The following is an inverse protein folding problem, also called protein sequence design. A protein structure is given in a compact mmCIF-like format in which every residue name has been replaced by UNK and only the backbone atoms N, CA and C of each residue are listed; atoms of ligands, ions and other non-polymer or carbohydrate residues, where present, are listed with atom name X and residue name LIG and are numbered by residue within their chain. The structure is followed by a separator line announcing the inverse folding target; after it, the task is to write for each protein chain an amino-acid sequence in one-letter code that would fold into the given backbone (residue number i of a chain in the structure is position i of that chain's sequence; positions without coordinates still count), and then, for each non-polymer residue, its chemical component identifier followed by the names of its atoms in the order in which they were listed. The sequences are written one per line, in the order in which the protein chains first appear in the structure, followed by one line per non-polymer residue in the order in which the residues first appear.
data_IF_137235260849
#
_entry.id   IF_137235260849
#
_cell.length_a   1.000
_cell.length_b   1.000
_cell.length_c   1.000
_cell.angle_alpha   90.00
_cell.angle_beta   90.00
_cell.angle_gamma   90.00
#
_symmetry.space_group_name_H-M   'P 1'
#
loop_
_entity.id
_entity.type
_entity.pdbx_description
1 polymer ?
#
# COMPACT_ATOMS: atom_id res chain seq x y z
N UNK A 1 11.71 43.92 -8.30
CA UNK A 1 11.76 42.64 -7.32
C UNK A 1 11.97 42.76 -6.01
N UNK A 2 10.96 41.62 -5.41
CA UNK A 2 10.48 41.90 -4.12
C UNK A 2 11.65 40.89 -3.03
N UNK A 3 12.08 41.63 -2.24
CA UNK A 3 13.58 40.72 -1.39
C UNK A 3 12.87 39.95 -1.12
N UNK A 4 13.20 38.55 -1.04
CA UNK A 4 12.92 37.05 -0.01
C UNK A 4 13.30 37.64 1.54
N UNK A 5 12.32 36.78 1.61
CA UNK A 5 12.24 36.21 3.75
C UNK A 5 14.21 35.91 3.77
N UNK A 6 14.46 35.42 3.03
CA UNK A 6 15.78 34.66 3.28
C UNK A 6 16.72 35.63 3.49
N UNK A 7 16.32 37.25 3.37
CA UNK A 7 16.99 38.52 4.13
C UNK A 7 17.55 38.21 5.42
N UNK A 8 16.34 37.95 6.22
CA UNK A 8 16.12 38.19 7.85
C UNK A 8 17.42 37.10 8.78
N UNK A 9 17.66 36.28 8.03
CA UNK A 9 18.78 35.38 8.42
C UNK A 9 20.00 34.81 8.65
N UNK A 10 20.49 36.34 7.71
CA UNK A 10 21.99 36.69 7.98
C UNK A 10 22.61 37.04 9.35
N UNK A 11 22.71 36.29 10.36
CA UNK A 11 23.84 37.05 11.23
C UNK A 11 25.07 37.03 11.04
N UNK A 12 25.62 38.47 10.79
CA UNK A 12 26.85 38.19 10.37
C UNK A 12 27.54 38.46 11.55
N UNK A 13 28.21 37.71 11.95
CA UNK A 13 29.32 37.79 12.99
C UNK A 13 30.35 38.66 12.79
N UNK A 14 30.94 39.42 13.24
CA UNK A 14 32.29 40.15 13.40
C UNK A 14 32.86 40.57 12.65
N UNK A 15 32.66 42.75 12.17
CA UNK A 15 33.65 43.49 11.79
C UNK A 15 33.40 44.16 12.16
N UNK A 16 34.53 44.94 13.50
CA UNK A 16 34.33 46.36 14.05
C UNK A 16 34.61 47.84 12.60
N UNK A 17 34.31 48.66 13.07
CA UNK A 17 33.67 49.69 11.84
C UNK A 17 35.03 50.78 11.04
N UNK A 18 34.32 50.34 9.68
CA UNK A 18 35.14 51.08 8.89
C UNK A 18 34.11 52.18 7.83
N UNK A 19 34.35 53.74 8.25
CA UNK A 19 33.86 54.71 7.29
C UNK A 19 33.34 54.26 6.16
N UNK A 20 32.22 54.68 5.69
CA UNK A 20 31.99 55.75 4.42
C UNK A 20 30.49 55.88 4.34
N UNK A 21 30.30 57.40 4.21
CA UNK A 21 28.75 57.46 4.63
C UNK A 21 27.92 56.75 3.24
N UNK A 22 26.81 55.86 3.57
CA UNK A 22 26.03 55.19 2.97
C UNK A 22 24.76 55.65 4.20
N UNK A 23 24.06 56.67 4.04
CA UNK A 23 22.87 56.98 4.65
C UNK A 23 22.15 55.49 4.39
N UNK A 24 21.60 54.88 5.47
CA UNK A 24 20.80 54.06 5.38
C UNK A 24 19.60 54.61 4.05
N UNK A 25 19.42 54.53 3.47
CA UNK A 25 17.85 55.04 2.51
C UNK A 25 16.99 54.44 3.47
N UNK A 26 16.38 54.89 4.73
CA UNK A 26 15.48 54.63 5.48
C UNK A 26 14.06 54.80 4.47
N UNK A 27 13.90 53.48 3.54
CA UNK A 27 12.23 53.91 3.28
C UNK A 27 11.68 54.13 4.22
N UNK A 28 10.48 55.53 4.50
CA UNK A 28 9.74 55.63 5.15
C UNK A 28 8.35 54.77 4.92
N UNK A 29 8.04 53.94 5.48
CA UNK A 29 7.27 53.40 5.73
C UNK A 29 5.81 54.14 6.02
N UNK A 30 4.84 54.16 4.59
CA UNK A 30 3.92 55.20 4.99
C UNK A 30 2.86 53.91 5.60
N UNK A 31 1.70 54.32 6.40
CA UNK A 31 0.52 54.00 6.30
C UNK A 31 0.04 53.03 5.69
N UNK A 32 -0.32 53.66 4.38
CA UNK A 32 -0.39 52.69 3.35
C UNK A 32 0.01 51.23 2.96
N UNK A 33 1.17 51.30 3.14
CA UNK A 33 2.52 50.52 2.51
C UNK A 33 2.09 49.50 3.61
N UNK A 34 2.05 49.79 4.91
CA UNK A 34 1.64 48.91 6.06
C UNK A 34 0.17 47.70 5.88
N UNK A 35 -1.14 48.99 5.31
CA UNK A 35 -2.05 48.51 5.07
C UNK A 35 -2.30 47.39 3.66
N UNK A 36 -1.29 47.88 2.54
CA UNK A 36 -1.21 47.07 1.39
C UNK A 36 -0.45 45.43 1.85
N UNK A 37 0.54 45.67 2.78
CA UNK A 37 1.19 44.03 2.92
C UNK A 37 0.31 43.60 4.12
N UNK A 38 -0.31 44.08 5.08
CA UNK A 38 -1.40 43.31 5.78
C UNK A 38 -2.62 42.81 4.77
N UNK A 39 -3.22 43.74 3.34
CA UNK A 39 -4.13 43.02 2.61
C UNK A 39 -3.15 41.71 1.97
N UNK A 40 -1.95 41.71 1.29
CA UNK A 40 -1.49 41.09 0.43
C UNK A 40 -0.88 39.75 1.62
N UNK A 41 -0.59 39.88 2.73
CA UNK A 41 -0.23 38.22 3.75
C UNK A 41 -1.57 38.01 3.99
N UNK A 42 -3.23 38.87 4.29
CA UNK A 42 -3.98 38.08 4.28
C UNK A 42 -4.45 36.98 2.88
N UNK A 43 -4.07 37.79 1.98
CA UNK A 43 -4.35 36.69 0.64
C UNK A 43 -3.46 35.55 0.54
N UNK A 44 -2.26 35.80 1.26
CA UNK A 44 -1.00 34.66 1.11
C UNK A 44 -1.51 33.26 2.23
N UNK A 45 -2.36 34.01 3.60
CA UNK A 45 -2.47 33.02 4.60
C UNK A 45 -3.86 32.28 3.93
N UNK A 46 -4.53 33.02 3.38
CA UNK A 46 -5.76 32.19 2.86
C UNK A 46 -5.62 31.04 1.78
N UNK A 47 -4.20 31.33 0.70
CA UNK A 47 -3.85 31.05 -0.33
C UNK A 47 -3.10 28.95 0.47
N UNK A 48 -2.80 29.43 0.91
CA UNK A 48 -1.63 28.76 2.29
C UNK A 48 -2.35 27.98 3.04
N UNK A 49 -3.79 28.09 3.32
CA UNK A 49 -4.22 27.61 4.01
C UNK A 49 -5.26 26.57 2.91
N UNK A 50 -5.64 27.03 2.16
CA UNK A 50 -6.49 26.18 1.02
C UNK A 50 -5.44 25.31 0.56
N UNK A 51 -4.16 25.04 -0.26
CA UNK A 51 -3.19 24.16 -0.26
C UNK A 51 -2.90 23.50 0.53
N UNK A 52 -2.89 23.57 1.98
CA UNK A 52 -2.57 22.65 3.51
C UNK A 52 -3.94 22.21 3.78
N UNK A 53 -5.19 22.26 2.91
CA UNK A 53 -6.38 21.95 3.22
C UNK A 53 -6.25 20.38 1.98
N UNK A 54 -5.85 20.85 0.92
CA UNK A 54 -6.12 20.10 -0.20
C UNK A 54 -4.37 19.04 -0.37
N UNK A 55 -3.70 19.29 0.59
CA UNK A 55 -2.86 18.25 0.94
C UNK A 55 -3.08 17.53 1.64
N UNK A 56 -3.64 18.16 3.21
CA UNK A 56 -4.62 17.02 4.18
C UNK A 56 -5.13 16.16 3.47
N UNK A 57 -5.97 16.97 2.69
CA UNK A 57 -7.34 15.90 1.74
C UNK A 57 -6.62 14.46 0.99
N UNK A 58 -5.10 15.11 0.08
CA UNK A 58 -4.92 13.80 -0.79
C UNK A 58 -3.85 13.08 0.46
N UNK A 59 -3.26 13.72 1.20
CA UNK A 59 -2.25 12.21 2.32
C UNK A 59 -3.71 11.54 2.67
N UNK A 60 -5.23 12.54 2.92
CA UNK A 60 -5.95 11.09 3.84
C UNK A 60 -6.87 10.30 2.75
N UNK A 61 -6.90 10.56 1.50
CA UNK A 61 -7.50 9.50 0.90
C UNK A 61 -6.38 8.52 0.08
N UNK A 62 -5.01 8.86 0.33
CA UNK A 62 -3.83 7.99 0.09
C UNK A 62 -3.94 6.77 1.37
N UNK A 63 -4.23 7.79 2.40
CA UNK A 63 -3.92 6.67 3.81
C UNK A 63 -5.22 5.75 3.23
N UNK A 64 -6.37 5.91 2.48
CA UNK A 64 -7.74 5.19 3.08
C UNK A 64 -7.56 4.08 1.57
N UNK A 65 -6.94 4.78 0.63
CA UNK A 65 -6.78 3.41 -0.44
C UNK A 65 -5.55 2.47 0.16
N UNK A 66 -4.54 3.27 0.82
CA UNK A 66 -3.62 2.39 1.11
C UNK A 66 -4.26 1.10 2.45
N UNK A 67 -5.10 1.71 3.08
CA UNK A 67 -5.49 0.60 4.02
C UNK A 67 -6.63 -0.26 3.37
N UNK A 68 -7.26 0.10 2.70
CA UNK A 68 -8.46 -0.87 1.67
C UNK A 68 -7.68 -1.46 0.95
N UNK A 69 -7.03 -1.50 0.46
CA UNK A 69 -5.64 -2.42 0.03
C UNK A 69 -5.15 -3.43 0.67
N UNK A 70 -4.73 -3.24 2.12
CA UNK A 70 -4.53 -3.53 3.27
C UNK A 70 -5.37 -4.98 3.45
N UNK A 71 -6.28 -4.20 3.80
CA UNK A 71 -7.46 -5.32 3.98
C UNK A 71 -8.18 -6.55 2.76
N UNK A 72 -8.35 -5.73 1.96
CA UNK A 72 -8.35 -6.66 0.20
C UNK A 72 -7.28 -8.19 0.14
N UNK A 73 -6.02 -7.90 0.57
CA UNK A 73 -4.78 -8.53 0.95
C UNK A 73 -4.93 -9.39 1.73
N UNK A 74 -5.01 -8.90 3.05
CA UNK A 74 -5.30 -9.82 4.40
C UNK A 74 -6.77 -10.81 3.65
N UNK A 75 -7.63 -10.29 3.40
CA UNK A 75 -8.72 -11.48 3.13
C UNK A 75 -8.55 -12.68 2.03
N UNK A 76 -7.52 -12.07 0.76
CA UNK A 76 -7.10 -13.06 0.18
C UNK A 76 -5.97 -13.79 0.57
N UNK A 77 -5.24 -13.66 1.40
CA UNK A 77 -4.29 -14.54 2.65
C UNK A 77 -4.82 -15.17 3.22
N UNK A 78 -5.91 -14.90 3.81
CA UNK A 78 -7.49 -15.72 4.67
C UNK A 78 -7.67 -17.01 3.87
N UNK A 79 -8.04 -16.83 2.35
CA UNK A 79 -8.82 -17.73 1.73
C UNK A 79 -7.75 -18.32 1.00
N UNK A 80 -6.18 -18.45 0.46
CA UNK A 80 -5.73 -18.90 0.62
C UNK A 80 -4.95 -19.97 1.57
N UNK A 81 -5.06 -19.91 2.81
CA UNK A 81 -4.90 -20.16 4.05
C UNK A 81 -6.03 -21.50 4.14
N UNK A 82 -7.02 -20.79 3.89
CA UNK A 82 -8.32 -21.72 4.20
C UNK A 82 -8.26 -23.38 3.16
N UNK A 83 -7.83 -22.64 1.98
CA UNK A 83 -7.73 -23.51 0.71
C UNK A 83 -6.30 -24.10 0.53
N UNK A 84 -5.41 -24.12 1.57
CA UNK A 84 -4.33 -24.72 2.11
C UNK A 84 -4.78 -25.83 2.95
N UNK A 85 -5.50 -25.19 3.89
CA UNK A 85 -6.05 -26.26 5.06
C UNK A 85 -6.83 -27.36 4.62
N UNK A 86 -7.69 -26.98 3.71
CA UNK A 86 -8.96 -27.71 2.99
C UNK A 86 -8.03 -28.81 2.09
N UNK A 87 -7.30 -28.45 1.44
CA UNK A 87 -6.18 -29.53 0.37
C UNK A 87 -5.22 -30.61 1.29
N UNK A 88 -4.66 -29.86 1.70
CA UNK A 88 -4.08 -30.74 3.30
C UNK A 88 -4.90 -31.78 3.70
N UNK A 89 -6.33 -31.79 3.76
CA UNK A 89 -7.15 -32.14 4.69
C UNK A 89 -8.05 -33.43 3.68
N UNK A 90 -7.89 -32.71 2.23
CA UNK A 90 -8.20 -33.74 1.01
C UNK A 90 -7.67 -34.53 0.47
N UNK A 91 -5.97 -34.08 0.48
CA UNK A 91 -4.98 -34.98 0.17
C UNK A 91 -4.70 -35.59 1.30
N UNK A 92 -5.26 -36.53 1.41
CA UNK A 92 -4.81 -37.73 2.73
C UNK A 92 -3.83 -38.63 1.70
N UNK A 93 -2.72 -37.65 1.54
CA UNK A 93 -1.78 -38.76 0.66
C UNK A 93 -0.97 -40.34 1.35
N UNK A 94 -1.59 -40.42 2.82
CA UNK A 94 -1.37 -41.30 3.43
C UNK A 94 -2.44 -42.17 3.37
N UNK A 95 -3.29 -41.80 3.47
CA UNK A 95 -4.98 -42.52 3.48
C UNK A 95 -4.67 -43.36 1.83
N UNK A 96 -4.53 -42.36 0.71
CA UNK A 96 -4.72 -43.12 -0.71
C UNK A 96 -3.53 -44.08 -0.94
N UNK A 97 -1.96 -43.86 -0.11
CA UNK A 97 -1.10 -44.60 -0.27
C UNK A 97 -1.49 -46.23 0.08
N UNK A 98 -2.24 -46.07 1.57
CA UNK A 98 -2.69 -47.42 2.15
C UNK A 98 -3.53 -48.17 1.08
N UNK A 99 -4.64 -47.24 0.56
CA UNK A 99 -5.70 -48.12 0.04
C UNK A 99 -5.13 -48.66 -1.33
N UNK A 100 -4.17 -48.01 -2.16
CA UNK A 100 -3.25 -48.68 -3.50
C UNK A 100 -2.79 -49.66 -2.84
N UNK A 101 -1.88 -49.80 -1.77
CA UNK A 101 -0.82 -50.74 -1.47
C UNK A 101 -1.92 -52.32 -0.54
N UNK A 102 -3.27 -51.80 -0.26
CA UNK A 102 -4.01 -52.51 0.00
C UNK A 102 -4.49 -53.44 -1.11
N UNK A 103 -4.96 -52.42 -2.13
CA UNK A 103 -5.63 -53.29 -3.77
C UNK A 103 -4.51 -53.56 -4.36
N UNK A 104 -3.44 -53.18 -4.09
CA UNK A 104 -2.29 -53.94 -5.13
C UNK A 104 -1.85 -55.72 -4.27
N UNK A 105 -2.07 -55.70 -2.79
CA UNK A 105 -1.56 -56.92 -1.95
C UNK A 105 -2.71 -58.23 -2.06
N UNK A 106 -4.09 -57.42 -2.46
CA UNK A 106 -5.07 -57.95 -2.41
C UNK A 106 -6.14 -58.03 -4.20
N UNK A 107 -5.37 -58.19 -4.98
CA UNK A 107 -6.26 -57.85 -6.29
C UNK A 107 -6.81 -58.35 -6.80
N UNK A 108 -7.61 -59.75 -6.39
CA UNK A 108 -8.69 -60.26 -6.48
C UNK A 108 -9.99 -59.65 -5.64
N UNK A 109 -9.46 -58.94 -4.78
CA UNK A 109 -10.94 -58.71 -4.05
C UNK A 109 -11.13 -56.81 -5.02
N UNK A 110 -12.00 -57.03 -5.89
CA UNK A 110 -12.95 -55.61 -6.29
C UNK A 110 -13.35 -55.15 -5.30
N UNK A 111 -13.46 -54.72 -4.39
CA UNK A 111 -14.00 -54.02 -3.53
C UNK A 111 -12.70 -52.99 -2.95
N UNK A 112 -11.47 -53.65 -2.75
CA UNK A 112 -10.19 -52.56 -2.38
C UNK A 112 -10.05 -51.93 -3.81
N UNK A 113 -9.76 -52.58 -4.83
CA UNK A 113 -9.36 -51.09 -6.31
C UNK A 113 -10.49 -50.15 -6.18
N UNK A 114 -12.24 -50.69 -6.08
CA UNK A 114 -13.07 -49.89 -5.92
C UNK A 114 -12.96 -48.24 -5.14
N UNK A 115 -12.42 -48.93 -3.87
CA UNK A 115 -12.37 -47.74 -2.83
C UNK A 115 -10.72 -46.75 -3.08
N UNK A 116 -9.75 -47.75 -3.39
CA UNK A 116 -8.56 -46.87 -3.98
C UNK A 116 -8.93 -46.13 -5.60
N UNK A 117 -9.38 -46.39 -5.95
CA UNK A 117 -9.97 -45.71 -7.42
C UNK A 117 -10.91 -44.46 -7.12
N UNK A 118 -11.84 -44.65 -6.49
CA UNK A 118 -12.78 -43.67 -5.76
C UNK A 118 -11.88 -42.52 -4.62
N UNK A 119 -11.00 -42.77 -3.83
CA UNK A 119 -10.35 -41.82 -2.93
C UNK A 119 -9.36 -41.22 -4.09
N UNK A 120 -8.53 -41.51 -5.16
CA UNK A 120 -7.87 -41.21 -6.28
C UNK A 120 -9.04 -40.25 -6.93
N UNK A 121 -10.15 -40.40 -7.34
CA UNK A 121 -11.21 -39.97 -8.36
C UNK A 121 -11.81 -38.27 -7.26
N UNK A 122 -11.75 -38.83 -6.35
CA UNK A 122 -12.28 -37.81 -5.34
C UNK A 122 -11.31 -36.87 -4.65
N UNK A 123 -10.07 -37.49 -4.41
CA UNK A 123 -9.00 -36.06 -4.35
C UNK A 123 -8.47 -35.51 -5.95
N UNK A 124 -8.62 -35.73 -6.86
CA UNK A 124 -8.39 -35.26 -8.21
C UNK A 124 -9.62 -34.06 -8.22
N UNK A 125 -10.93 -34.58 -8.40
CA UNK A 125 -11.89 -33.71 -8.24
C UNK A 125 -11.95 -32.16 -7.75
N UNK A 126 -11.54 -32.45 -6.41
CA UNK A 126 -11.29 -31.82 -5.40
C UNK A 126 -9.80 -30.83 -5.84
N UNK A 127 -8.85 -31.31 -6.12
CA UNK A 127 -7.54 -30.00 -7.16
C UNK A 127 -8.30 -29.77 -8.01
N UNK A 128 -8.94 -30.09 -8.71
CA UNK A 128 -9.20 -29.69 -10.32
C UNK A 128 -10.20 -28.54 -9.82
N UNK A 129 -11.09 -28.50 -8.89
CA UNK A 129 -11.91 -27.55 -8.07
C UNK A 129 -11.28 -26.33 -7.74
N UNK A 130 -10.10 -26.97 -6.47
CA UNK A 130 -9.83 -25.61 -5.98
C UNK A 130 -8.47 -25.02 -7.69
N UNK A 131 -8.36 -25.30 -8.01
CA UNK A 131 -7.23 -24.64 -9.26
C UNK A 131 -7.37 -23.61 -9.37
N UNK A 132 -9.11 -22.90 -10.02
CA UNK A 132 -9.53 -21.57 -9.98
C UNK A 132 -10.16 -20.88 -9.11
N UNK A 133 -9.62 -20.77 -7.91
CA UNK A 133 -9.62 -20.59 -7.02
C UNK A 133 -8.20 -19.85 -6.70
N UNK A 134 -7.56 -20.45 -6.88
CA UNK A 134 -5.93 -20.38 -6.54
C UNK A 134 -5.68 -19.25 -7.74
N UNK A 135 -5.73 -19.81 -8.75
CA UNK A 135 -5.57 -18.76 -10.36
C UNK A 135 -6.07 -17.17 -9.88
N UNK A 136 -7.19 -17.32 -9.46
CA UNK A 136 -7.94 -15.67 -8.88
C UNK A 136 -7.13 -15.39 -7.92
N UNK A 137 -6.78 -16.11 -6.98
CA UNK A 137 -5.81 -15.02 -6.08
C UNK A 137 -4.85 -14.62 -6.33
N UNK A 138 -3.63 -15.60 -7.25
CA UNK A 138 -2.50 -15.05 -7.80
C UNK A 138 -2.69 -14.14 -8.88
N UNK A 139 -3.92 -13.92 -9.51
CA UNK A 139 -4.14 -12.76 -10.55
C UNK A 139 -4.58 -11.56 -9.55
N UNK A 140 -5.19 -11.66 -8.59
CA UNK A 140 -5.29 -10.80 -7.38
C UNK A 140 -3.81 -10.36 -6.79
N UNK A 141 -2.90 -10.72 -6.55
CA UNK A 141 -2.04 -10.31 -5.81
C UNK A 141 -0.92 -10.19 -7.18
N UNK A 142 -0.85 -10.24 -8.33
CA UNK A 142 -0.01 -9.93 -9.34
C UNK A 142 -0.87 -8.06 -9.70
N UNK A 143 -1.93 -8.15 -9.24
CA UNK A 143 -2.71 -6.80 -9.93
C UNK A 143 -2.17 -5.90 -8.62
N UNK A 144 -2.52 -6.29 -7.48
CA UNK A 144 -1.73 -5.63 -6.34
C UNK A 144 -0.34 -5.45 -6.44
N UNK A 145 0.65 -5.91 -6.86
CA UNK A 145 1.98 -6.33 -7.13
C UNK A 145 2.20 -4.82 -8.06
N UNK A 146 1.65 -5.02 -9.57
CA UNK A 146 1.36 -3.82 -10.36
C UNK A 146 0.92 -2.26 -9.64
N UNK A 147 0.35 -2.16 -8.67
CA UNK A 147 0.01 -0.93 -8.32
C UNK A 147 0.55 -0.26 -7.49
N UNK A 148 1.64 -1.37 -6.24
CA UNK A 148 2.38 -0.68 -5.86
C UNK A 148 3.63 0.01 -6.42
N UNK A 149 4.21 -0.43 -7.96
CA UNK A 149 5.29 -0.40 -8.24
C UNK A 149 4.76 0.88 -8.99
N UNK A 150 3.35 1.57 -8.93
CA UNK A 150 3.19 2.75 -9.70
C UNK A 150 3.73 4.06 -8.27
N UNK A 151 3.69 3.38 -7.54
CA UNK A 151 4.06 4.79 -5.61
C UNK A 151 5.43 4.61 -5.65
#
# INVERSE_FOLDING_TARGET
MPLSIKSMFSLKKDMAPKSEEEEPIVKSYTMNDYKKENEDLKCEIKILQEQLTRRFQNARDVEHDVLEHRVLLNKTLRVLQSLDQQLGAIYDRKGIEKAIVKAANEPKLIYYKAEAFKKVKNAEYEIIGTQEIVKICIDRLKGHRKKFVKY
#
